data_IF_533795575947
#
_entry.id   IF_533795575947
#
_cell.length_a   1.000
_cell.length_b   1.000
_cell.length_c   1.000
_cell.angle_alpha   90.00
_cell.angle_beta   90.00
_cell.angle_gamma   90.00
#
_symmetry.space_group_name_H-M   'P 1'
#
loop_
_entity.id
_entity.type
_entity.pdbx_description
1 polymer ?
#
# COMPACT_ATOMS: atom_id res chain seq x y z
N UNK A 1 -0.37 3.15 8.05
CA UNK A 1 1.59 4.14 8.45
C UNK A 1 1.24 5.37 8.00
N UNK A 2 2.19 5.98 7.88
CA UNK A 2 2.45 7.60 7.81
C UNK A 2 3.98 7.95 6.98
N UNK A 3 4.41 8.69 6.23
CA UNK A 3 5.92 9.12 6.35
C UNK A 3 5.27 10.87 5.63
N UNK A 4 6.25 11.46 6.39
CA UNK A 4 6.46 13.39 5.51
C UNK A 4 7.70 12.90 4.62
N UNK A 5 6.79 13.80 3.17
CA UNK A 5 7.61 13.83 1.93
C UNK A 5 7.39 14.94 1.27
N UNK A 6 8.18 15.67 1.05
CA UNK A 6 8.18 17.35 0.26
C UNK A 6 7.39 18.31 1.03
N UNK A 7 7.13 17.76 2.21
CA UNK A 7 6.63 18.59 3.09
C UNK A 7 4.74 18.52 2.77
N UNK A 8 4.52 17.12 2.69
CA UNK A 8 3.19 16.71 2.57
C UNK A 8 3.65 15.16 3.27
N UNK A 9 2.24 15.16 4.02
CA UNK A 9 2.36 13.90 4.73
C UNK A 9 1.59 13.01 3.98
N UNK A 10 1.86 11.55 3.67
CA UNK A 10 1.53 10.51 2.79
C UNK A 10 0.48 9.25 3.87
N UNK A 11 -0.03 9.39 3.75
CA UNK A 11 -0.96 7.76 4.35
C UNK A 11 -0.92 6.73 3.67
N UNK A 12 -0.74 5.43 4.23
CA UNK A 12 -0.77 4.40 3.46
C UNK A 12 -1.15 2.89 4.49
N UNK A 13 -1.69 1.97 4.14
CA UNK A 13 -1.53 1.04 4.58
C UNK A 13 -0.34 0.03 3.54
N UNK A 14 0.20 -1.00 5.00
CA UNK A 14 1.01 -2.23 4.17
C UNK A 14 0.54 -3.28 4.60
N UNK A 15 0.28 -4.69 3.59
CA UNK A 15 -0.49 -5.84 3.21
C UNK A 15 0.22 -6.98 3.26
N UNK A 16 0.45 -8.16 4.19
CA UNK A 16 1.65 -8.84 3.92
C UNK A 16 3.34 -8.57 4.17
N UNK A 17 4.11 -9.81 4.11
CA UNK A 17 5.15 -9.36 4.48
C UNK A 17 6.12 -9.62 3.64
N UNK A 18 6.85 -8.90 3.42
CA UNK A 18 8.12 -8.23 2.20
C UNK A 18 9.11 -9.43 1.62
N UNK A 19 9.46 -10.09 3.19
CA UNK A 19 10.33 -11.31 3.24
C UNK A 19 9.32 -12.27 3.40
N UNK A 20 9.83 -13.68 3.30
CA UNK A 20 8.97 -14.98 3.28
C UNK A 20 10.13 -15.84 3.43
N UNK A 21 10.06 -17.02 4.15
CA UNK A 21 10.96 -17.73 4.47
C UNK A 21 10.85 -18.84 3.04
N UNK A 22 12.22 -19.14 2.28
CA UNK A 22 12.68 -19.93 1.26
C UNK A 22 13.64 -20.82 1.65
N UNK A 23 13.55 -22.12 2.30
CA UNK A 23 14.08 -22.90 2.59
C UNK A 23 15.14 -22.26 4.18
N UNK A 24 16.17 -22.22 3.39
CA UNK A 24 16.86 -21.57 4.79
C UNK A 24 17.50 -20.10 4.11
N UNK A 25 17.14 -19.32 2.99
CA UNK A 25 16.92 -18.33 3.35
C UNK A 25 15.48 -17.12 3.19
N UNK A 26 15.84 -15.98 3.22
CA UNK A 26 14.60 -15.28 3.38
C UNK A 26 14.45 -14.39 1.49
N UNK A 27 13.58 -15.13 1.40
CA UNK A 27 12.77 -14.13 -0.21
C UNK A 27 12.21 -13.23 -0.21
N UNK A 28 12.69 -12.05 -0.82
CA UNK A 28 12.28 -10.71 -1.19
C UNK A 28 11.19 -11.07 -1.88
N UNK A 29 9.66 -10.45 -1.17
CA UNK A 29 8.50 -10.71 -2.24
C UNK A 29 8.50 -9.56 -3.16
N UNK A 30 7.83 -8.88 -4.25
CA UNK A 30 7.64 -8.14 -4.99
C UNK A 30 6.50 -7.30 -4.38
N UNK A 31 6.49 -5.70 -4.33
CA UNK A 31 5.73 -4.55 -3.83
C UNK A 31 5.31 -4.47 -4.95
N UNK A 32 3.91 -4.16 -4.84
CA UNK A 32 2.51 -3.82 -5.32
C UNK A 32 2.17 -2.18 -4.40
N UNK A 33 2.26 -1.06 -5.25
CA UNK A 33 1.59 0.08 -4.63
C UNK A 33 0.66 0.19 -5.81
N UNK A 34 -0.66 0.44 -4.55
CA UNK A 34 -2.07 0.30 -5.44
C UNK A 34 -2.18 2.09 -5.25
N UNK A 35 -2.54 2.75 -6.68
CA UNK A 35 -2.36 4.10 -6.76
C UNK A 35 -3.88 4.15 -7.29
N UNK A 36 -5.32 5.07 -6.13
CA UNK A 36 -6.71 4.98 -6.48
C UNK A 36 -5.90 6.44 -7.32
N UNK A 37 -7.07 6.77 -8.03
CA UNK A 37 -7.82 7.34 -9.03
C UNK A 37 -9.43 8.02 -8.42
N UNK A 38 -9.62 9.13 -9.31
CA UNK A 38 -10.97 9.62 -9.22
C UNK A 38 -10.69 11.03 -8.25
N UNK A 39 -11.74 11.88 -8.25
CA UNK A 39 -12.17 12.93 -7.22
C UNK A 39 -11.79 13.17 -5.80
N UNK A 40 -10.79 13.45 -5.34
CA UNK A 40 -10.31 13.91 -4.11
C UNK A 40 -10.85 13.14 -2.83
N UNK A 41 -12.36 12.86 -2.77
CA UNK A 41 -13.24 11.89 -1.55
C UNK A 41 -13.23 10.69 -1.04
N UNK A 42 -12.24 10.09 -2.40
CA UNK A 42 -12.27 8.44 -2.08
C UNK A 42 -10.63 8.32 -1.41
N UNK A 43 -10.53 7.31 -0.57
CA UNK A 43 -9.22 6.96 0.11
C UNK A 43 -9.05 5.70 -0.79
N UNK A 44 -7.38 5.11 -0.48
CA UNK A 44 -7.08 3.51 -0.80
C UNK A 44 -8.62 2.33 -0.38
N UNK A 45 -9.22 2.99 0.65
CA UNK A 45 -9.60 2.00 1.08
C UNK A 45 -10.69 1.49 0.18
N UNK A 46 -11.69 1.82 -0.18
CA UNK A 46 -11.90 0.95 -2.06
C UNK A 46 -11.44 -0.08 -2.65
N UNK A 47 -10.09 -0.42 -2.54
CA UNK A 47 -9.47 -1.45 -3.14
C UNK A 47 -9.23 -2.63 -2.50
N UNK A 48 -9.47 -2.48 -0.79
CA UNK A 48 -9.28 -3.59 0.01
C UNK A 48 -10.32 -4.67 -0.64
N UNK A 49 -11.25 -4.61 -0.71
CA UNK A 49 -12.23 -6.10 -1.20
C UNK A 49 -11.81 -6.83 -2.40
N UNK A 50 -11.62 -6.10 -3.29
CA UNK A 50 -11.23 -6.25 -4.54
C UNK A 50 -9.52 -6.73 -4.79
N UNK A 51 -8.41 -6.35 -3.86
CA UNK A 51 -7.21 -6.43 -3.81
C UNK A 51 -6.50 -7.04 -3.00
N UNK A 52 -6.79 -7.39 -1.86
CA UNK A 52 -6.71 -8.14 -0.71
C UNK A 52 -5.89 -9.54 -1.14
N UNK A 53 -6.76 -9.67 -1.84
CA UNK A 53 -5.70 -11.56 -2.51
C UNK A 53 -4.59 -11.23 -3.28
N UNK A 54 -3.92 -10.29 -3.23
CA UNK A 54 -2.94 -10.16 -3.87
C UNK A 54 -1.56 -10.11 -2.80
N UNK A 55 -2.19 -9.98 -1.70
CA UNK A 55 -1.03 -10.56 -0.19
C UNK A 55 -0.53 -11.82 -0.30
N UNK A 56 -1.47 -12.71 -1.29
CA UNK A 56 -0.46 -14.05 -1.32
C UNK A 56 0.53 -14.34 -2.48
N UNK A 57 0.80 -13.13 -3.34
CA UNK A 57 2.40 -13.22 -3.94
C UNK A 57 3.32 -11.73 -3.88
N UNK A 58 2.59 -10.55 -3.16
CA UNK A 58 3.14 -9.31 -3.39
C UNK A 58 2.66 -9.04 -1.49
N UNK A 59 3.83 -7.79 -1.72
CA UNK A 59 3.89 -6.96 -0.28
C UNK A 59 3.33 -6.23 -1.02
N UNK A 60 1.49 -5.74 -0.51
CA UNK A 60 0.84 -4.61 -0.86
C UNK A 60 0.30 -3.10 0.00
N UNK A 61 0.99 -2.34 -1.38
CA UNK A 61 1.21 -0.87 -0.35
C UNK A 61 -0.58 -0.28 -0.83
N UNK A 62 -0.94 -0.03 0.15
CA UNK A 62 -2.41 0.78 -0.27
C UNK A 62 -2.44 2.55 0.04
N UNK A 63 -1.69 3.16 -0.75
CA UNK A 63 -1.22 4.78 -0.91
C UNK A 63 -2.60 5.62 -0.71
N UNK A 64 -2.99 6.64 -0.24
CA UNK A 64 -3.43 7.59 -0.37
C UNK A 64 -2.94 8.73 -0.63
N UNK A 65 -3.24 9.20 -2.22
CA UNK A 65 -2.26 10.39 -2.59
C UNK A 65 -2.67 12.00 -2.14
N UNK A 66 -1.58 12.51 -2.43
CA UNK A 66 -1.49 14.16 -2.06
C UNK A 66 -3.23 14.98 -1.60
N UNK A 67 -3.61 15.11 -0.53
CA UNK A 67 -4.94 15.73 -0.41
C UNK A 67 -5.85 14.95 -0.70
N UNK A 68 -5.86 12.89 -0.35
CA UNK A 68 -6.65 12.54 -0.35
C UNK A 68 -7.11 12.01 0.95
N UNK A 69 -7.87 11.18 1.06
CA UNK A 69 -7.88 10.36 2.53
C UNK A 69 -7.66 10.77 3.97
N UNK A 70 -6.64 10.39 4.63
CA UNK A 70 -5.72 10.84 5.01
C UNK A 70 -4.20 11.32 5.47
N UNK A 71 -4.23 11.29 3.87
CA UNK A 71 -2.94 12.80 3.43
C UNK A 71 -3.22 14.10 3.26
N UNK A 72 -2.05 14.84 3.22
CA UNK A 72 -2.61 15.91 3.72
C UNK A 72 -2.35 16.91 1.89
#
# INVERSE_FOLDING_TARGET
MQIDLNGTRLWFDVDGPALVPDGNEMRQRPTVVLVHGGPGARDHSYFKPDFAPLVEHAQVVYLDLRGHGRSN
#
